data_IF_339793129158
#
_entry.id   IF_339793129158
#
_cell.length_a   1.000
_cell.length_b   1.000
_cell.length_c   1.000
_cell.angle_alpha   90.00
_cell.angle_beta   90.00
_cell.angle_gamma   90.00
#
_symmetry.space_group_name_H-M   'P 1'
#
loop_
_entity.id
_entity.type
_entity.pdbx_description
1 polymer ?
#
# COMPACT_ATOMS: atom_id res chain seq x y z
N UNK A 1 0.70 -1.08 -13.00
CA UNK A 1 0.36 0.13 -12.29
C UNK A 1 0.41 1.35 -13.08
N UNK A 2 0.74 1.63 -14.23
CA UNK A 2 1.60 2.96 -14.53
C UNK A 2 0.74 3.73 -15.86
N UNK A 3 -0.88 3.13 -15.92
CA UNK A 3 -1.57 3.58 -16.69
C UNK A 3 -2.80 4.61 -16.11
N UNK A 4 -2.83 4.21 -14.77
CA UNK A 4 -4.06 5.01 -13.85
C UNK A 4 -3.63 5.85 -12.97
N UNK A 5 -2.86 4.94 -12.29
CA UNK A 5 -2.65 5.91 -10.74
C UNK A 5 -1.45 7.44 -11.21
N UNK A 6 -0.74 6.83 -12.76
CA UNK A 6 0.45 7.73 -12.65
C UNK A 6 0.01 8.86 -13.00
N UNK A 7 -1.02 8.69 -14.05
CA UNK A 7 -1.49 10.18 -14.45
C UNK A 7 -2.91 10.93 -13.66
N UNK A 8 -3.33 10.38 -12.43
CA UNK A 8 -3.87 10.92 -11.42
C UNK A 8 -3.00 11.67 -10.84
N UNK A 9 -1.94 11.07 -10.25
CA UNK A 9 -0.92 11.98 -9.51
C UNK A 9 0.23 12.95 -9.86
N UNK A 10 -0.16 13.04 -11.46
CA UNK A 10 0.32 13.76 -12.25
C UNK A 10 -0.55 15.19 -12.31
N UNK A 11 -1.81 14.13 -12.54
CA UNK A 11 -3.06 15.63 -12.56
C UNK A 11 -2.90 16.01 -11.06
N UNK A 12 -2.81 15.54 -10.01
CA UNK A 12 -2.83 16.16 -8.35
C UNK A 12 -1.84 17.38 -8.20
N UNK A 13 -0.65 17.21 -9.12
CA UNK A 13 0.80 17.69 -9.00
C UNK A 13 0.04 19.11 -10.21
N UNK A 14 -0.23 18.84 -11.48
CA UNK A 14 -0.19 19.87 -12.35
C UNK A 14 -1.45 20.90 -12.02
N UNK A 15 -2.99 20.28 -11.15
CA UNK A 15 -4.01 21.05 -11.14
C UNK A 15 -4.08 21.39 -9.90
N UNK A 16 -4.26 20.16 -9.00
CA UNK A 16 -4.27 20.84 -7.69
C UNK A 16 -3.05 21.71 -7.14
N UNK A 17 -2.22 22.15 -7.77
CA UNK A 17 -0.96 22.95 -7.61
C UNK A 17 -0.33 21.85 -6.05
N UNK A 18 -0.15 20.85 -5.78
CA UNK A 18 0.06 20.03 -4.56
C UNK A 18 1.78 20.77 -3.92
N UNK A 19 2.31 20.42 -4.75
CA UNK A 19 3.93 20.98 -4.24
C UNK A 19 3.55 22.39 -3.66
N UNK A 20 2.75 23.14 -4.58
CA UNK A 20 2.94 25.12 -4.37
C UNK A 20 1.98 25.39 -3.06
N UNK A 21 0.78 24.20 -2.71
CA UNK A 21 0.52 24.61 -1.45
C UNK A 21 0.68 24.28 -0.24
N UNK A 22 1.60 22.73 -0.54
CA UNK A 22 2.11 22.38 0.40
C UNK A 22 3.60 22.12 0.25
N UNK A 23 4.49 23.15 0.67
CA UNK A 23 6.14 23.67 0.70
C UNK A 23 6.73 22.76 1.27
N UNK A 24 6.26 22.37 2.49
CA UNK A 24 6.74 21.74 3.63
C UNK A 24 6.53 19.92 3.83
N UNK A 25 5.76 19.75 2.60
CA UNK A 25 5.56 18.15 2.50
C UNK A 25 6.80 17.60 1.41
N UNK A 26 7.29 16.78 2.61
CA UNK A 26 9.08 15.81 1.35
C UNK A 26 8.25 15.06 1.20
N UNK A 27 8.38 14.14 -0.71
CA UNK A 27 8.09 12.88 -0.27
C UNK A 27 8.53 11.87 0.50
N UNK A 28 9.71 12.08 1.56
CA UNK A 28 9.85 11.36 2.20
C UNK A 28 9.18 11.20 3.34
N UNK A 29 8.03 11.96 3.71
CA UNK A 29 6.93 12.20 4.22
C UNK A 29 5.77 11.57 3.81
N UNK A 30 5.99 11.65 2.22
CA UNK A 30 4.59 10.95 1.90
C UNK A 30 5.05 9.71 1.77
N UNK A 31 6.43 9.03 1.51
CA UNK A 31 6.78 7.67 1.70
C UNK A 31 7.03 7.17 3.14
N UNK A 32 6.70 8.09 4.12
CA UNK A 32 6.57 7.33 5.68
C UNK A 32 4.49 7.21 5.68
N UNK A 33 4.36 8.21 5.06
CA UNK A 33 2.93 8.10 5.50
C UNK A 33 1.79 6.70 4.73
N UNK A 34 2.56 6.73 3.47
CA UNK A 34 1.82 5.26 2.87
C UNK A 34 2.57 4.19 3.35
N UNK A 35 3.77 4.20 4.36
CA UNK A 35 3.75 2.90 4.89
C UNK A 35 3.32 3.06 6.01
N UNK A 36 2.54 3.75 6.41
CA UNK A 36 2.06 3.63 7.94
C UNK A 36 0.50 3.56 7.23
N UNK A 37 0.09 3.53 6.49
CA UNK A 37 -1.23 3.13 6.46
C UNK A 37 -1.28 1.55 5.52
N UNK A 38 -0.06 1.03 5.08
CA UNK A 38 0.58 -0.37 5.11
C UNK A 38 -0.18 -1.17 6.19
N UNK A 39 1.01 -0.75 7.40
CA UNK A 39 0.78 -1.43 8.60
C UNK A 39 -1.12 -1.42 8.99
N UNK A 40 -1.46 0.17 9.01
CA UNK A 40 -2.88 0.02 9.57
C UNK A 40 -4.18 -0.98 8.66
N UNK A 41 -3.42 -1.14 6.98
CA UNK A 41 -4.50 -2.12 6.64
C UNK A 41 -4.34 -3.61 7.15
N UNK A 42 -3.26 -3.91 6.93
CA UNK A 42 -3.33 -5.41 8.06
C UNK A 42 -4.42 -5.73 9.12
N UNK A 43 -4.56 -4.87 10.05
CA UNK A 43 -5.08 -5.04 10.95
C UNK A 43 -6.86 -5.07 10.21
N UNK A 44 -7.06 -4.05 9.13
CA UNK A 44 -8.58 -4.99 8.46
C UNK A 44 -8.22 -5.61 7.59
N UNK A 45 -7.31 -6.22 7.28
CA UNK A 45 -7.61 -7.51 6.53
C UNK A 45 -7.68 -8.68 7.30
N UNK A 46 -6.76 -8.72 8.75
CA UNK A 46 -7.32 -10.12 9.32
C UNK A 46 -8.43 -9.70 10.28
N UNK A 47 -9.13 -8.65 10.02
CA UNK A 47 -10.71 -9.07 10.04
C UNK A 47 -11.73 -10.31 10.12
N UNK A 48 -12.85 -10.49 10.58
CA UNK A 48 -13.88 -11.42 10.34
C UNK A 48 -15.03 -10.60 9.25
N UNK A 49 -15.06 -9.55 9.62
CA UNK A 49 -16.09 -8.57 9.11
C UNK A 49 -15.62 -8.55 7.41
N UNK A 50 -16.86 -8.86 6.55
CA UNK A 50 -16.56 -8.56 5.33
C UNK A 50 -16.51 -6.91 4.72
N UNK A 51 -17.13 -5.70 5.53
CA UNK A 51 -16.74 -4.13 5.73
C UNK A 51 -15.83 -3.91 6.03
N UNK A 52 -15.17 -4.54 7.31
CA UNK A 52 -13.47 -4.10 7.73
C UNK A 52 -12.86 -4.67 6.63
N UNK A 53 -12.55 -5.33 6.22
CA UNK A 53 -11.74 -5.66 4.35
C UNK A 53 -11.91 -4.82 3.63
N UNK A 54 -13.03 -4.43 3.47
CA UNK A 54 -13.05 -3.53 1.76
C UNK A 54 -12.28 -2.21 2.55
N UNK A 55 -13.05 -1.89 3.74
CA UNK A 55 -12.09 -0.67 4.10
C UNK A 55 -10.60 -0.87 4.31
N UNK A 56 -10.46 -2.18 4.67
CA UNK A 56 -8.82 -2.39 4.32
C UNK A 56 -8.15 -2.68 2.73
N UNK A 57 -9.24 -2.61 2.02
CA UNK A 57 -8.75 -2.78 0.38
C UNK A 57 -9.07 -0.97 0.21
N UNK A 58 -9.42 -0.06 0.54
CA UNK A 58 -9.21 0.84 0.17
C UNK A 58 -8.61 1.85 0.68
N UNK A 59 -8.17 1.60 1.88
CA UNK A 59 -7.25 2.30 2.53
C UNK A 59 -5.33 1.75 2.02
N UNK A 60 -5.59 0.54 1.25
CA UNK A 60 -3.92 0.21 0.05
C UNK A 60 -4.44 0.65 -0.95
N UNK A 61 -5.70 1.07 -2.05
CA UNK A 61 -5.63 1.76 -2.82
C UNK A 61 -5.01 3.09 -2.75
N UNK A 62 -5.52 3.74 -1.44
CA UNK A 62 -5.04 4.93 -1.46
C UNK A 62 -3.50 5.30 -1.09
N UNK A 63 -2.95 3.67 -0.65
CA UNK A 63 -1.87 3.96 0.19
C UNK A 63 -0.93 3.69 -1.85
N UNK A 64 -1.26 2.79 -2.74
CA UNK A 64 -0.73 2.88 -3.56
C UNK A 64 -0.93 4.30 -4.83
N UNK A 65 -2.08 4.72 -4.25
CA UNK A 65 -1.88 6.20 -4.88
C UNK A 65 -1.09 7.62 -4.61
N UNK A 66 -0.47 7.26 -2.99
CA UNK A 66 0.34 7.90 -2.32
C UNK A 66 2.00 7.67 -2.80
N UNK A 67 1.92 6.41 -2.83
CA UNK A 67 3.22 5.91 -3.71
C UNK A 67 3.94 6.41 -5.16
N UNK A 68 2.37 6.67 -6.07
CA UNK A 68 2.53 7.03 -7.17
C UNK A 68 3.27 9.00 -7.19
N UNK A 69 2.60 9.25 -5.53
CA UNK A 69 2.67 10.56 -5.45
C UNK A 69 3.14 11.41 -5.04
N UNK A 70 4.17 10.68 -4.26
CA UNK A 70 5.56 10.89 -3.84
C UNK A 70 6.78 10.76 -4.86
N UNK A 71 6.80 10.20 -5.71
CA UNK A 71 7.51 10.33 -6.71
C UNK A 71 7.26 11.13 -7.99
N UNK A 72 5.98 11.82 -7.55
CA UNK A 72 5.63 12.79 -8.89
C UNK A 72 6.03 14.24 -8.28
N UNK A 73 6.12 13.93 -6.65
CA UNK A 73 6.49 15.74 -5.90
C UNK A 73 7.47 15.61 -5.84
N UNK A 74 8.52 14.44 -5.66
CA UNK A 74 10.20 14.77 -6.06
C UNK A 74 10.79 14.89 -7.35
N UNK A 75 9.69 14.39 -8.45
CA UNK A 75 9.81 14.73 -9.57
C UNK A 75 9.94 16.66 -9.67
N UNK A 76 8.60 17.09 -9.40
CA UNK A 76 8.40 18.42 -9.63
C UNK A 76 9.40 19.34 -8.75
N UNK A 77 9.67 18.58 -7.33
CA UNK A 77 10.53 19.73 -6.38
C UNK A 77 12.08 19.72 -7.68
N UNK A 78 12.52 19.04 -7.52
CA UNK A 78 13.95 18.76 -8.76
C UNK A 78 13.47 19.87 -10.05
N UNK A 79 12.47 20.11 -10.48
CA UNK A 79 12.08 20.40 -11.86
C UNK A 79 12.78 19.55 -12.78
N UNK A 80 12.87 18.30 -13.15
CA UNK A 80 12.96 17.49 -13.30
C UNK A 80 11.80 16.44 -14.28
N UNK A 81 11.01 16.83 -15.15
CA UNK A 81 9.58 16.14 -16.22
C UNK A 81 10.52 14.85 -16.54
N UNK A 82 11.59 14.61 -16.66
CA UNK A 82 11.69 13.85 -17.39
C UNK A 82 12.13 12.50 -16.23
N UNK A 83 11.21 11.55 -16.87
CA UNK A 83 11.73 10.11 -15.90
C UNK A 83 13.26 9.40 -15.72
N UNK A 84 13.95 10.22 -15.18
CA UNK A 84 15.11 10.09 -14.75
C UNK A 84 15.13 9.40 -13.80
N UNK A 85 15.50 7.89 -13.36
CA UNK A 85 15.90 7.51 -12.01
C UNK A 85 17.14 7.84 -11.41
N UNK A 86 16.99 8.61 -10.64
CA UNK A 86 17.94 9.60 -9.64
C UNK A 86 18.20 8.51 -8.91
N UNK A 87 19.60 7.42 -9.40
CA UNK A 87 19.79 6.08 -8.32
C UNK A 87 20.50 6.65 -7.68
N UNK A 88 20.28 7.90 -6.67
CA UNK A 88 21.81 7.83 -5.53
C UNK A 88 20.88 8.66 -4.65
N UNK A 89 19.57 9.15 -4.39
CA UNK A 89 18.92 9.95 -3.44
C UNK A 89 18.72 9.00 -2.25
N UNK A 90 18.63 9.06 -1.24
CA UNK A 90 17.68 8.86 0.18
C UNK A 90 16.77 8.10 -0.09
N UNK A 91 15.96 9.24 -0.85
CA UNK A 91 14.53 8.90 -1.35
C UNK A 91 13.87 7.56 -2.58
N UNK A 92 15.19 6.99 -3.05
CA UNK A 92 15.16 5.74 -3.58
C UNK A 92 14.65 4.70 -3.15
N UNK A 93 16.03 4.84 -1.65
CA UNK A 93 16.21 3.52 -0.84
C UNK A 93 14.57 3.40 -0.22
N UNK A 94 14.24 4.40 1.00
CA UNK A 94 13.02 4.61 1.17
C UNK A 94 11.95 4.25 0.38
N UNK A 95 11.72 4.56 -0.14
CA UNK A 95 10.45 3.94 -1.85
C UNK A 95 10.59 2.88 -1.54
N UNK A 96 11.62 2.50 -1.96
CA UNK A 96 11.49 0.64 -2.54
C UNK A 96 11.60 -0.06 -0.93
N UNK A 97 12.05 0.45 0.32
CA UNK A 97 12.04 -0.65 1.05
C UNK A 97 10.30 -0.88 1.38
N UNK A 98 10.24 0.87 1.79
CA UNK A 98 8.38 0.74 2.22
C UNK A 98 7.55 0.24 1.06
N UNK A 99 7.73 -0.10 -0.49
CA UNK A 99 6.97 -1.09 -0.84
C UNK A 99 7.43 -2.12 -1.13
N UNK A 100 8.54 -2.82 -0.87
CA UNK A 100 8.52 -4.06 -0.09
C UNK A 100 8.01 -4.45 1.16
N UNK A 101 7.79 -3.81 1.66
CA UNK A 101 7.30 -3.60 3.15
C UNK A 101 5.26 -3.88 3.05
N UNK A 102 5.27 -2.75 2.06
CA UNK A 102 3.66 -3.04 1.90
C UNK A 102 3.08 -4.13 1.44
N UNK A 103 3.99 -5.11 0.39
CA UNK A 103 3.76 -5.97 -0.33
C UNK A 103 3.49 -6.96 0.88
N UNK A 104 4.20 -7.29 1.76
CA UNK A 104 4.92 -8.52 2.58
C UNK A 104 3.46 -8.16 3.55
N UNK A 105 3.27 -7.11 3.91
CA UNK A 105 2.23 -6.65 4.92
C UNK A 105 0.53 -7.04 4.55
N UNK A 106 0.66 -6.95 3.31
CA UNK A 106 -0.68 -7.29 2.39
C UNK A 106 -0.32 -9.22 2.52
N UNK A 107 0.55 -9.17 2.12
CA UNK A 107 0.63 -10.96 2.22
C UNK A 107 0.19 -11.62 3.76
N UNK A 108 0.77 -11.00 4.72
CA UNK A 108 0.41 -11.55 6.22
C UNK A 108 -0.75 -11.17 6.52
N UNK A 109 -1.41 -10.08 6.44
CA UNK A 109 -2.87 -9.91 6.25
C UNK A 109 -3.58 -10.69 6.15
N UNK A 110 -3.22 -11.15 4.49
CA UNK A 110 -4.41 -12.15 4.09
C UNK A 110 -3.86 -13.75 4.68
N UNK A 111 -2.67 -13.93 4.89
CA UNK A 111 -2.57 -15.14 5.66
C UNK A 111 -2.76 -15.53 7.00
N UNK A 112 -2.58 -14.22 7.87
CA UNK A 112 -3.60 -14.74 8.99
C UNK A 112 -5.04 -14.74 9.03
N UNK A 113 -5.14 -14.05 8.03
CA UNK A 113 -7.12 -14.17 7.79
C UNK A 113 -7.42 -16.01 7.30
N UNK A 114 -6.31 -16.40 6.68
CA UNK A 114 -6.81 -17.60 5.87
C UNK A 114 -6.33 -18.53 7.07
N UNK A 115 -5.49 -18.52 8.11
CA UNK A 115 -5.20 -19.69 9.26
C UNK A 115 -6.40 -19.14 9.74
N UNK A 116 -6.89 -18.34 10.38
CA UNK A 116 -8.18 -17.92 11.01
C UNK A 116 -8.74 -18.89 10.80
N UNK A 117 -9.22 -18.95 9.31
CA UNK A 117 -10.49 -19.86 8.61
C UNK A 117 -10.34 -21.16 8.61
N UNK A 118 -9.04 -21.51 9.04
CA UNK A 118 -9.06 -23.11 8.61
C UNK A 118 -10.06 -23.78 9.83
N UNK A 119 -11.02 -24.41 9.20
CA UNK A 119 -11.50 -24.98 10.57
C UNK A 119 -10.57 -26.33 10.38
N UNK A 120 -10.43 -27.12 11.37
CA UNK A 120 -9.64 -28.15 11.85
C UNK A 120 -10.49 -28.91 11.32
N UNK A 121 -9.66 -29.52 9.77
CA UNK A 121 -10.76 -30.34 9.64
C UNK A 121 -10.31 -31.68 10.43
N UNK A 122 -11.48 -31.57 11.11
CA UNK A 122 -12.05 -32.74 12.10
C UNK A 122 -12.24 -33.68 11.37
N UNK A 123 -11.12 -34.99 11.18
CA UNK A 123 -11.37 -36.27 10.57
C UNK A 123 -12.02 -36.90 12.00
N UNK A 124 -13.50 -36.45 11.87
CA UNK A 124 -14.38 -37.00 12.71
C UNK A 124 -15.88 -37.75 11.45
N UNK A 125 -15.02 -38.67 10.61
CA UNK A 125 -16.13 -39.14 10.22
C UNK A 125 -16.01 -40.85 10.14
N UNK A 126 -16.65 -41.62 10.78
CA UNK A 126 -16.71 -42.78 10.04
C UNK A 126 -15.30 -43.98 11.46
N UNK A 127 -15.49 -43.84 12.54
CA UNK A 127 -15.33 -45.35 12.76
C UNK A 127 -16.60 -45.58 14.58
N UNK A 128 -17.98 -45.19 14.28
CA UNK A 128 -19.04 -45.59 14.52
C UNK A 128 -20.04 -46.82 13.72
N UNK A 129 -19.36 -46.98 13.04
CA UNK A 129 -20.27 -47.91 12.08
C UNK A 129 -19.64 -49.25 11.86
N UNK A 130 -18.47 -49.91 12.38
CA UNK A 130 -18.67 -51.12 12.86
C UNK A 130 -19.08 -51.85 14.48
N UNK A 131 -20.18 -51.64 14.64
CA UNK A 131 -20.89 -52.57 15.67
C UNK A 131 -21.20 -53.83 14.80
#
# INVERSE_FOLDING_TARGET
>A
TQYVRSPLAEYVESDLYFTSYFPSISPNAISMFHCFLSIISIKFFSSDSLLQRRIGVLIFEFRNFLDCLDGVVFRARIKNLRYKSYRGNSGYYIDGITDVLGGTCLIVGCLLHFFKQRPLRSITHKTNQTL
#
